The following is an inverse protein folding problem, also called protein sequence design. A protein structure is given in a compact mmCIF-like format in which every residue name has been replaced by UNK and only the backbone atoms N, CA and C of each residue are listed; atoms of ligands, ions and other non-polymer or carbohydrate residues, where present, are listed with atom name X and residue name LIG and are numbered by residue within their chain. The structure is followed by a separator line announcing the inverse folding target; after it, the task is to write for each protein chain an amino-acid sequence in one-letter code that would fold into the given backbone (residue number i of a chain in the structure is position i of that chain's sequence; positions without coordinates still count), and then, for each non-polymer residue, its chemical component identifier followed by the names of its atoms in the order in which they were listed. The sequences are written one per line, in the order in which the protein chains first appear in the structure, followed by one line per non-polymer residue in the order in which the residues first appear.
data_IF_155374429554
#
_entry.id   IF_155374429554
#
_cell.length_a   1.000
_cell.length_b   1.000
_cell.length_c   1.000
_cell.angle_alpha   90.00
_cell.angle_beta   90.00
_cell.angle_gamma   90.00
#
_symmetry.space_group_name_H-M   'P 1'
#
loop_
_entity.id
_entity.type
_entity.pdbx_description
1 polymer ?
#
# COMPACT_ATOMS: atom_id res chain seq x y z
N UNK A 1 -64.79 39.39 20.91
CA UNK A 1 -64.25 40.14 20.37
C UNK A 1 -62.77 39.48 20.55
N UNK A 2 -63.01 38.82 19.01
CA UNK A 2 -61.50 37.88 18.87
C UNK A 2 -60.98 38.54 17.80
N UNK A 3 -59.49 38.08 17.46
CA UNK A 3 -59.21 38.61 16.24
C UNK A 3 -58.17 39.55 16.51
N UNK A 4 -56.90 39.25 16.47
CA UNK A 4 -55.99 38.74 15.65
C UNK A 4 -54.52 38.78 15.66
N UNK A 5 -54.15 38.28 16.19
CA UNK A 5 -52.26 37.87 16.58
C UNK A 5 -51.46 37.58 14.88
N UNK A 6 -51.27 39.34 14.46
CA UNK A 6 -50.20 39.36 13.01
C UNK A 6 -48.77 38.31 13.15
N UNK A 7 -49.03 37.15 12.94
CA UNK A 7 -47.29 36.74 12.69
C UNK A 7 -47.15 37.35 11.43
N UNK A 8 -45.88 38.25 11.77
CA UNK A 8 -44.59 38.14 11.05
C UNK A 8 -43.90 37.22 10.39
N UNK A 9 -44.71 36.59 9.34
CA UNK A 9 -43.73 35.86 8.55
C UNK A 9 -42.53 36.47 8.25
N UNK A 10 -41.42 36.17 8.73
CA UNK A 10 -40.21 36.93 8.00
C UNK A 10 -39.58 36.30 6.42
N UNK A 11 -39.53 36.16 5.75
CA UNK A 11 -39.27 35.58 4.39
C UNK A 11 -37.53 35.56 4.88
N UNK A 12 -36.95 33.68 5.10
CA UNK A 12 -36.11 33.57 5.31
C UNK A 12 -35.74 33.56 3.74
N UNK A 13 -34.76 34.47 3.01
CA UNK A 13 -34.54 34.09 1.73
C UNK A 13 -33.41 33.12 2.07
N UNK A 14 -33.00 32.14 1.83
CA UNK A 14 -32.15 31.03 1.68
C UNK A 14 -31.48 31.35 0.40
N UNK A 15 -30.73 32.74 0.33
CA UNK A 15 -29.48 32.65 -0.28
C UNK A 15 -28.95 31.45 -1.29
N UNK A 16 -29.66 30.35 -1.80
CA UNK A 16 -29.01 28.72 -1.97
C UNK A 16 -27.96 29.75 -3.40
N UNK A 17 -27.12 30.20 -3.08
CA UNK A 17 -25.56 30.05 -3.87
C UNK A 17 -25.88 28.19 -3.94
N UNK A 18 -25.91 28.15 -5.86
CA UNK A 18 -25.68 26.62 -6.12
C UNK A 18 -24.20 26.59 -5.78
N UNK A 19 -23.95 25.91 -5.05
CA UNK A 19 -22.33 25.35 -4.80
C UNK A 19 -21.97 24.84 -5.87
N UNK A 20 -20.85 24.85 -6.66
CA UNK A 20 -20.28 24.36 -7.72
C UNK A 20 -20.29 23.21 -7.47
N UNK A 21 -20.53 22.41 -8.50
CA UNK A 21 -20.14 20.45 -8.46
C UNK A 21 -18.65 20.54 -8.79
N UNK A 22 -18.19 19.17 -8.00
CA UNK A 22 -16.61 19.21 -8.00
C UNK A 22 -16.07 18.88 -9.61
N UNK A 23 -17.00 18.59 -10.66
CA UNK A 23 -16.92 18.50 -11.85
C UNK A 23 -16.70 19.86 -12.45
N UNK A 24 -17.67 20.93 -12.14
CA UNK A 24 -17.30 22.68 -12.16
C UNK A 24 -16.20 22.92 -11.94
N UNK A 25 -15.82 22.81 -10.76
CA UNK A 25 -14.81 23.25 -9.60
C UNK A 25 -13.31 23.11 -10.54
N UNK A 26 -13.24 21.43 -10.87
CA UNK A 26 -12.09 20.88 -11.63
C UNK A 26 -12.27 22.14 -12.95
N UNK A 27 -13.23 21.80 -13.73
CA UNK A 27 -13.13 22.33 -14.70
C UNK A 27 -12.74 23.78 -14.41
N UNK A 28 -13.06 24.40 -13.96
CA UNK A 28 -13.04 25.96 -13.13
C UNK A 28 -11.13 26.48 -13.21
N UNK A 29 -10.70 25.04 -12.40
CA UNK A 29 -9.35 25.15 -12.34
C UNK A 29 -8.25 25.06 -13.00
N UNK A 30 -8.89 23.95 -13.93
CA UNK A 30 -8.47 23.86 -15.67
C UNK A 30 -8.23 24.80 -16.38
N UNK A 31 -9.65 25.82 -16.52
CA UNK A 31 -9.65 27.31 -17.20
C UNK A 31 -8.41 28.17 -16.36
N UNK A 32 -8.34 28.52 -15.08
CA UNK A 32 -7.35 29.54 -14.53
C UNK A 32 -5.92 29.11 -14.83
N UNK A 33 -6.03 27.63 -14.44
CA UNK A 33 -4.41 27.27 -15.55
C UNK A 33 -4.19 27.91 -16.35
N UNK A 34 -4.65 27.54 -17.66
CA UNK A 34 -4.56 27.52 -18.83
C UNK A 34 -4.27 29.41 -19.06
N UNK A 35 -5.18 29.89 -18.27
CA UNK A 35 -5.40 31.21 -18.42
C UNK A 35 -3.51 31.94 -17.87
N UNK A 36 -3.24 31.03 -17.39
CA UNK A 36 -1.91 31.22 -16.50
C UNK A 36 -2.75 31.83 -14.76
N UNK A 37 -3.84 32.18 -14.58
CA UNK A 37 -4.18 32.26 -12.98
C UNK A 37 -3.57 31.34 -12.13
N UNK A 38 -2.40 30.99 -11.93
CA UNK A 38 -1.98 29.74 -11.42
C UNK A 38 -2.67 29.55 -9.53
N UNK A 39 -1.84 31.09 -8.79
CA UNK A 39 -2.69 31.46 -7.69
C UNK A 39 -3.95 30.72 -7.51
N UNK A 40 -5.34 31.29 -8.34
CA UNK A 40 -6.44 31.46 -8.53
C UNK A 40 -6.87 29.63 -9.17
N UNK A 41 -6.39 28.81 -10.00
CA UNK A 41 -6.65 27.53 -9.97
C UNK A 41 -5.85 26.64 -8.81
N UNK A 42 -4.66 27.15 -7.86
CA UNK A 42 -5.03 26.69 -6.95
C UNK A 42 -6.10 26.55 -5.28
N UNK A 43 -5.94 27.54 -5.20
CA UNK A 43 -7.37 27.98 -4.64
C UNK A 43 -8.45 27.66 -4.99
N UNK A 44 -8.91 27.01 -6.25
CA UNK A 44 -10.05 26.57 -6.45
C UNK A 44 -9.93 25.38 -6.43
N UNK A 45 -8.18 24.49 -6.63
CA UNK A 45 -8.07 22.77 -6.38
C UNK A 45 -8.51 23.02 -4.93
N UNK A 46 -7.96 23.45 -4.07
CA UNK A 46 -7.85 23.35 -2.30
C UNK A 46 -9.76 23.47 -2.07
N UNK A 47 -10.14 24.14 -2.84
CA UNK A 47 -11.85 24.15 -2.12
C UNK A 47 -12.49 23.21 -3.15
N UNK A 48 -11.94 22.64 -4.04
CA UNK A 48 -12.48 20.94 -4.63
C UNK A 48 -11.74 19.70 -4.11
N UNK A 49 -10.66 19.83 -3.33
CA UNK A 49 -10.03 18.79 -2.35
C UNK A 49 -10.90 19.12 -1.04
N UNK A 50 -11.48 20.17 -0.38
CA UNK A 50 -12.42 20.22 0.84
C UNK A 50 -13.72 19.64 0.60
N UNK A 51 -14.43 20.36 -0.50
CA UNK A 51 -15.65 19.74 -1.02
C UNK A 51 -15.85 18.09 -1.23
N UNK A 52 -14.54 17.53 -2.05
CA UNK A 52 -15.00 16.34 -2.49
C UNK A 52 -14.33 15.59 -0.68
N UNK A 53 -14.28 15.91 0.01
CA UNK A 53 -13.55 14.79 1.77
C UNK A 53 -14.95 14.73 2.11
N UNK A 54 -15.98 15.09 1.45
CA UNK A 54 -17.43 14.50 1.78
C UNK A 54 -17.57 12.70 1.97
N UNK A 55 -17.91 12.33 2.58
CA UNK A 55 -18.31 10.98 2.53
C UNK A 55 -19.31 10.47 0.91
N UNK A 56 -20.28 11.14 1.08
CA UNK A 56 -21.36 10.96 -0.33
C UNK A 56 -20.42 11.19 -1.36
N UNK A 57 -19.17 11.89 -1.44
CA UNK A 57 -18.37 12.03 -2.94
C UNK A 57 -17.43 11.64 -2.83
N UNK A 58 -17.06 10.51 -1.91
CA UNK A 58 -15.73 9.80 -2.02
C UNK A 58 -14.98 8.99 -3.39
N UNK A 59 -16.58 8.40 -4.31
CA UNK A 59 -16.21 7.39 -5.64
C UNK A 59 -15.91 8.77 -6.70
N UNK A 60 -16.18 10.27 -6.57
CA UNK A 60 -16.44 11.40 -7.52
C UNK A 60 -14.88 11.70 -7.16
N UNK A 61 -14.45 12.21 -5.72
CA UNK A 61 -13.18 12.35 -5.52
C UNK A 61 -12.09 11.81 -5.90
N UNK A 62 -12.08 10.15 -5.78
CA UNK A 62 -11.22 9.41 -6.58
C UNK A 62 -11.16 9.41 -8.19
N UNK A 63 -11.86 9.27 -8.93
CA UNK A 63 -12.35 9.80 -10.26
C UNK A 63 -11.19 10.85 -10.22
N UNK A 64 -11.44 12.23 -9.94
CA UNK A 64 -10.83 13.69 -9.77
C UNK A 64 -8.95 13.66 -9.87
N UNK A 65 -9.16 12.29 -8.74
CA UNK A 65 -7.80 12.63 -7.99
C UNK A 65 -6.42 13.22 -8.79
N UNK A 66 -6.21 12.08 -9.68
CA UNK A 66 -5.11 12.55 -10.68
C UNK A 66 -4.83 13.51 -11.34
N UNK A 67 -6.10 14.14 -11.36
CA UNK A 67 -6.15 15.30 -12.60
C UNK A 67 -6.13 16.50 -11.54
N UNK A 68 -6.47 16.50 -9.77
CA UNK A 68 -6.17 17.07 -9.15
C UNK A 68 -4.99 17.40 -8.46
N UNK A 69 -4.10 16.56 -8.49
CA UNK A 69 -2.55 15.86 -7.92
C UNK A 69 -1.72 16.84 -9.39
N UNK A 70 -2.13 16.55 -10.34
CA UNK A 70 -1.34 16.97 -11.94
C UNK A 70 -1.57 18.47 -11.41
N UNK A 71 -3.15 18.97 -11.55
CA UNK A 71 -2.93 20.48 -11.81
C UNK A 71 -2.63 21.26 -10.61
N UNK A 72 -2.60 20.40 -9.09
CA UNK A 72 -1.85 21.16 -8.25
C UNK A 72 -0.72 21.40 -8.28
N UNK A 73 0.59 20.33 -8.77
CA UNK A 73 1.89 20.12 -9.09
C UNK A 73 1.87 21.47 -10.38
N UNK A 74 1.31 20.92 -11.43
CA UNK A 74 1.45 22.26 -12.51
C UNK A 74 1.58 23.44 -11.67
N UNK A 75 0.35 24.25 -11.09
CA UNK A 75 0.19 25.41 -10.65
C UNK A 75 0.80 25.89 -9.24
N UNK A 76 1.47 24.75 -8.54
CA UNK A 76 2.71 24.92 -7.81
C UNK A 76 4.29 25.13 -8.42
N UNK A 77 4.36 24.65 -9.34
CA UNK A 77 5.42 25.07 -10.08
C UNK A 77 5.64 25.91 -10.90
N UNK A 78 4.69 26.25 -11.51
CA UNK A 78 4.13 27.30 -12.39
C UNK A 78 4.62 29.11 -11.16
N UNK A 79 4.05 28.86 -9.72
CA UNK A 79 4.54 29.48 -8.82
C UNK A 79 5.77 29.69 -8.00
N UNK A 80 6.61 28.85 -9.15
CA UNK A 80 7.87 28.57 -8.29
C UNK A 80 7.91 27.85 -6.89
N UNK A 81 7.31 27.22 -6.42
CA UNK A 81 7.15 26.09 -5.24
C UNK A 81 7.09 24.44 -5.60
N UNK A 82 8.87 24.94 -6.17
CA UNK A 82 9.55 23.99 -6.22
C UNK A 82 9.40 22.35 -5.65
N UNK A 83 9.61 22.51 -4.04
CA UNK A 83 9.05 21.61 -3.42
C UNK A 83 7.87 20.74 -3.36
N UNK A 84 6.88 21.49 -3.38
CA UNK A 84 5.35 21.28 -2.85
C UNK A 84 4.84 20.68 -4.52
N UNK A 85 5.83 21.31 -5.75
CA UNK A 85 5.36 20.62 -6.99
C UNK A 85 5.66 19.51 -7.04
N UNK A 86 6.98 18.87 -6.71
CA UNK A 86 7.86 17.83 -6.94
C UNK A 86 6.57 16.71 -5.67
N UNK A 87 6.52 17.23 -4.30
CA UNK A 87 5.44 16.50 -3.89
C UNK A 87 4.18 15.77 -4.29
N UNK A 88 3.71 17.07 -4.98
CA UNK A 88 2.20 16.91 -5.65
C UNK A 88 2.47 15.92 -7.16
N UNK A 89 3.49 16.37 -7.61
CA UNK A 89 4.18 15.02 -8.85
C UNK A 89 4.27 13.80 -8.12
N UNK A 90 5.16 13.46 -7.14
CA UNK A 90 5.44 12.16 -7.31
C UNK A 90 4.00 10.87 -6.69
N UNK A 91 3.08 11.93 -5.72
CA UNK A 91 1.47 11.78 -5.52
C UNK A 91 0.89 11.35 -7.24
N UNK A 92 1.07 12.46 -8.33
CA UNK A 92 0.46 11.94 -9.13
C UNK A 92 0.98 10.89 -10.51
N UNK A 93 2.23 10.56 -10.02
CA UNK A 93 3.15 9.92 -10.85
C UNK A 93 2.82 8.49 -10.29
N UNK A 94 2.18 8.07 -9.32
CA UNK A 94 2.08 6.95 -8.59
C UNK A 94 0.97 6.41 -9.13
N UNK A 95 -0.35 7.42 -9.59
CA UNK A 95 -1.46 7.08 -10.60
C UNK A 95 -1.19 6.71 -11.88
N UNK A 96 0.07 7.96 -12.60
CA UNK A 96 -0.21 7.76 -13.65
C UNK A 96 1.75 7.76 -14.03
N UNK A 97 2.32 6.71 -13.61
CA UNK A 97 3.74 6.97 -14.12
C UNK A 97 4.45 7.15 -15.69
N UNK A 98 3.73 6.68 -16.48
CA UNK A 98 4.25 7.28 -17.80
C UNK A 98 3.25 7.97 -18.64
N UNK A 99 3.23 9.16 -17.32
CA UNK A 99 2.78 10.75 -18.13
C UNK A 99 3.57 11.34 -18.41
N UNK A 100 3.37 11.67 -19.95
CA UNK A 100 4.02 12.66 -20.54
C UNK A 100 3.89 14.25 -20.90
N UNK A 101 4.38 15.07 -20.75
CA UNK A 101 3.58 16.07 -21.42
C UNK A 101 4.28 16.86 -22.58
N UNK A 102 3.41 17.40 -23.37
CA UNK A 102 3.52 17.88 -24.56
C UNK A 102 4.38 19.55 -24.22
N UNK A 103 5.21 19.45 -24.46
CA UNK A 103 6.28 20.95 -24.21
C UNK A 103 5.47 22.49 -25.01
N UNK A 104 4.64 22.04 -25.88
CA UNK A 104 3.78 23.19 -26.81
C UNK A 104 2.23 23.45 -25.17
N UNK A 105 2.19 22.61 -24.24
CA UNK A 105 1.00 22.81 -24.03
C UNK A 105 1.29 23.64 -22.39
N UNK A 106 2.63 22.99 -21.83
CA UNK A 106 3.04 23.95 -20.61
C UNK A 106 3.85 24.59 -20.47
N UNK A 107 3.80 25.14 -19.31
CA UNK A 107 5.24 26.02 -18.59
C UNK A 107 6.61 24.87 -18.89
N UNK A 108 7.83 25.45 -19.16
CA UNK A 108 9.15 24.90 -18.78
C UNK A 108 9.20 24.52 -17.66
N UNK A 109 8.79 25.06 -16.45
CA UNK A 109 9.17 25.04 -14.62
C UNK A 109 7.80 23.81 -14.55
N UNK A 110 6.37 23.43 -15.35
CA UNK A 110 5.49 22.26 -14.55
C UNK A 110 6.88 20.90 -15.80
N UNK A 111 7.38 21.33 -16.31
CA UNK A 111 7.80 19.78 -16.75
C UNK A 111 9.28 19.61 -16.21
N UNK A 112 10.24 20.60 -15.82
CA UNK A 112 11.04 20.63 -15.02
C UNK A 112 10.56 19.75 -13.71
N UNK A 113 9.78 20.08 -12.90
CA UNK A 113 9.19 19.81 -11.62
C UNK A 113 8.25 18.36 -11.96
N UNK A 114 8.05 17.74 -12.82
CA UNK A 114 7.32 16.29 -13.25
C UNK A 114 8.52 15.41 -13.61
N UNK A 115 9.98 16.16 -14.43
CA UNK A 115 10.74 15.38 -14.50
C UNK A 115 11.88 15.15 -13.12
N UNK A 116 11.78 15.82 -12.23
CA UNK A 116 12.71 16.23 -10.66
C UNK A 116 11.64 15.32 -10.08
N UNK A 117 10.62 15.45 -9.86
CA UNK A 117 9.67 14.66 -9.29
C UNK A 117 10.25 12.61 -9.54
N UNK A 118 10.02 12.62 -11.06
CA UNK A 118 10.69 11.41 -11.50
C UNK A 118 11.67 10.86 -11.08
N UNK A 119 12.54 11.52 -11.35
CA UNK A 119 14.24 11.69 -10.92
C UNK A 119 14.44 11.21 -9.37
N UNK A 120 13.63 11.86 -8.24
CA UNK A 120 13.64 11.72 -7.23
C UNK A 120 12.94 10.59 -7.27
N UNK A 121 11.66 9.75 -7.32
CA UNK A 121 11.43 8.46 -7.07
C UNK A 121 12.33 7.16 -7.74
N UNK A 122 13.40 8.16 -9.05
CA UNK A 122 14.52 6.99 -9.37
C UNK A 122 15.35 7.43 -8.27
N UNK A 123 16.12 8.51 -7.71
CA UNK A 123 17.03 8.68 -7.00
C UNK A 123 17.11 7.99 -5.42
N UNK A 124 15.68 8.28 -4.76
CA UNK A 124 15.45 7.76 -3.56
C UNK A 124 14.12 7.29 -3.22
N UNK A 125 14.20 6.33 -3.41
CA UNK A 125 12.79 5.16 -2.47
C UNK A 125 12.34 5.59 -1.62
N UNK A 126 12.77 6.58 -0.83
CA UNK A 126 12.50 7.01 0.35
C UNK A 126 11.93 8.35 0.35
N UNK A 127 11.40 8.93 -0.58
CA UNK A 127 11.30 10.36 -0.57
C UNK A 127 9.18 10.34 -1.29
N UNK A 128 8.40 9.75 -0.27
CA UNK A 128 6.94 9.89 -0.96
C UNK A 128 6.58 9.54 0.55
N UNK A 129 6.53 10.61 1.62
CA UNK A 129 5.69 10.81 2.88
C UNK A 129 4.28 10.85 2.47
N UNK A 130 4.11 9.24 1.89
CA UNK A 130 2.63 8.62 3.32
C UNK A 130 4.19 7.78 3.99
N UNK A 131 4.35 8.28 5.55
CA UNK A 131 5.42 7.61 6.00
C UNK A 131 5.76 6.08 5.96
N UNK A 132 6.83 5.89 4.86
CA UNK A 132 7.16 4.53 4.71
C UNK A 132 6.87 4.05 5.69
N UNK A 133 6.56 2.72 5.45
CA UNK A 133 6.54 1.20 6.62
C UNK A 133 7.76 1.61 7.65
N UNK A 134 8.86 1.60 7.09
CA UNK A 134 10.15 1.37 7.35
C UNK A 134 10.39 3.17 8.86
N UNK A 135 9.82 4.21 8.06
CA UNK A 135 9.61 5.38 8.94
C UNK A 135 8.65 5.23 10.09
N UNK A 136 7.32 4.68 10.31
CA UNK A 136 6.29 4.00 10.68
C UNK A 136 6.69 3.32 12.28
N UNK A 137 7.78 2.38 11.69
CA UNK A 137 8.73 1.00 12.46
C UNK A 137 9.91 1.83 13.21
N UNK A 138 10.47 2.61 13.02
CA UNK A 138 11.41 3.39 13.18
C UNK A 138 11.02 4.36 14.56
N UNK A 139 9.41 4.86 14.56
CA UNK A 139 9.04 5.68 15.84
C UNK A 139 8.22 4.65 16.43
N UNK A 140 7.85 3.19 16.00
CA UNK A 140 7.10 2.69 17.01
C UNK A 140 7.55 2.63 18.38
N UNK A 141 7.35 2.47 19.14
CA UNK A 141 8.17 2.76 20.38
C UNK A 141 7.78 1.32 21.03
N UNK A 142 8.85 0.57 21.36
CA UNK A 142 9.61 -1.02 21.92
C UNK A 142 8.11 -1.06 22.83
N UNK A 143 7.57 -2.42 23.12
CA UNK A 143 6.59 -2.60 24.21
C UNK A 143 7.87 -3.23 25.10
N UNK A 144 6.87 -2.69 26.38
CA UNK A 144 7.79 -3.10 27.53
C UNK A 144 7.92 -5.10 27.83
N UNK A 145 9.01 -5.59 27.60
CA UNK A 145 9.07 -6.79 27.41
C UNK A 145 8.74 -7.80 28.78
N UNK A 146 7.44 -8.43 27.90
CA UNK A 146 7.60 -9.27 28.97
C UNK A 146 7.73 -10.19 29.76
N UNK A 147 8.01 -9.88 31.00
CA UNK A 147 8.66 -10.48 31.86
C UNK A 147 7.46 -11.72 32.75
N UNK A 148 7.74 -12.46 32.18
CA UNK A 148 7.39 -14.03 32.52
C UNK A 148 5.99 -14.70 32.26
N UNK A 149 6.36 -14.78 30.73
CA UNK A 149 5.22 -15.34 29.99
C UNK A 149 4.93 -17.00 29.76
N UNK A 150 3.92 -16.86 30.71
CA UNK A 150 2.65 -18.11 30.96
C UNK A 150 2.28 -19.11 29.71
N UNK A 151 3.36 -19.35 28.61
CA UNK A 151 2.84 -19.52 27.17
C UNK A 151 1.28 -20.73 27.61
N UNK A 152 0.51 -20.55 26.94
CA UNK A 152 -0.60 -21.55 26.65
C UNK A 152 -0.38 -22.24 25.66
N UNK A 153 -1.73 -23.41 25.74
CA UNK A 153 -1.35 -24.19 23.92
C UNK A 153 -1.61 -23.42 23.06
N UNK A 154 -2.23 -22.39 23.18
CA UNK A 154 -2.30 -21.38 21.43
C UNK A 154 -0.54 -20.97 21.43
N UNK A 155 0.53 -21.15 22.26
CA UNK A 155 1.32 -20.18 21.87
C UNK A 155 2.13 -20.48 20.70
N UNK A 156 2.59 -21.84 20.26
CA UNK A 156 3.00 -21.62 19.17
C UNK A 156 1.88 -21.72 17.92
N UNK A 157 0.96 -21.45 17.82
CA UNK A 157 0.02 -20.82 16.95
C UNK A 157 -0.30 -19.45 16.75
N UNK A 158 0.27 -18.64 17.79
CA UNK A 158 0.87 -16.96 17.99
C UNK A 158 1.46 -16.80 16.93
N UNK A 159 1.66 -15.47 17.34
CA UNK A 159 3.18 -15.25 16.35
C UNK A 159 4.72 -15.60 16.10
N UNK A 160 4.99 -16.81 17.51
CA UNK A 160 6.25 -17.07 17.28
C UNK A 160 5.86 -18.44 16.00
N UNK A 161 4.69 -18.62 15.42
CA UNK A 161 4.74 -19.89 14.45
C UNK A 161 6.07 -19.41 13.17
N UNK A 162 5.47 -18.20 13.02
CA UNK A 162 6.90 -17.75 11.66
C UNK A 162 8.25 -18.12 11.83
N UNK A 163 8.80 -18.06 13.61
CA UNK A 163 10.15 -18.79 13.95
C UNK A 163 10.00 -20.11 14.21
N UNK A 164 9.38 -20.73 14.53
CA UNK A 164 9.28 -22.06 14.99
C UNK A 164 9.65 -23.33 13.64
N UNK A 165 10.67 -23.90 13.66
CA UNK A 165 10.71 -25.35 12.85
C UNK A 165 9.73 -26.34 12.95
N UNK A 166 9.17 -27.16 11.85
CA UNK A 166 8.45 -28.50 11.82
C UNK A 166 8.77 -29.06 13.07
N UNK A 167 9.72 -29.49 13.65
CA UNK A 167 10.11 -30.56 14.78
C UNK A 167 9.96 -29.37 16.02
N UNK A 168 10.38 -27.98 16.03
CA UNK A 168 9.88 -26.78 17.75
C UNK A 168 8.57 -27.51 17.61
N UNK A 169 7.89 -27.19 16.57
CA UNK A 169 6.59 -27.11 16.79
C UNK A 169 5.91 -28.27 16.80
N UNK A 170 6.36 -29.62 16.43
CA UNK A 170 5.86 -31.20 17.15
C UNK A 170 6.32 -30.97 18.67
N UNK A 171 7.31 -30.82 19.10
CA UNK A 171 7.77 -30.89 20.45
C UNK A 171 6.83 -30.19 21.36
N UNK A 172 6.52 -28.94 21.17
CA UNK A 172 5.97 -27.77 22.03
C UNK A 172 4.57 -28.47 21.90
N UNK A 173 4.20 -29.05 21.29
CA UNK A 173 2.79 -29.90 20.82
C UNK A 173 2.27 -30.95 21.72
N UNK A 174 3.48 -31.65 22.13
CA UNK A 174 3.72 -33.02 23.24
C UNK A 174 3.46 -32.45 24.71
N UNK A 175 3.60 -31.42 25.13
CA UNK A 175 3.73 -30.64 26.33
C UNK A 175 2.66 -30.33 27.20
N UNK A 176 2.91 -31.06 27.87
CA UNK A 176 1.21 -31.47 28.70
C UNK A 176 0.89 -30.18 29.75
N UNK A 177 2.00 -30.17 30.83
CA UNK A 177 2.17 -28.77 31.86
C UNK A 177 2.53 -27.34 31.28
N UNK A 178 2.35 -26.40 32.22
CA UNK A 178 2.63 -25.38 31.63
C UNK A 178 4.12 -25.08 32.47
N UNK A 179 4.60 -25.85 33.20
CA UNK A 179 5.97 -25.89 33.50
C UNK A 179 6.77 -25.86 32.40
N UNK A 180 6.81 -27.73 31.59
CA UNK A 180 7.09 -27.73 30.62
C UNK A 180 7.37 -26.75 29.27
N UNK A 181 5.91 -26.54 28.98
CA UNK A 181 6.19 -25.01 27.94
C UNK A 181 7.03 -23.88 28.54
N UNK A 182 6.71 -23.09 29.67
CA UNK A 182 7.12 -22.31 29.88
C UNK A 182 9.19 -22.14 29.87
N UNK A 183 9.73 -23.42 29.94
CA UNK A 183 11.08 -24.18 30.02
C UNK A 183 11.31 -24.47 28.58
N UNK A 184 10.39 -24.59 27.67
CA UNK A 184 10.54 -24.99 26.18
C UNK A 184 10.43 -23.54 25.79
N UNK A 185 9.52 -22.31 25.83
CA UNK A 185 9.94 -21.20 25.50
C UNK A 185 11.12 -20.31 26.40
N UNK A 186 11.40 -20.50 27.29
CA UNK A 186 12.61 -20.16 27.56
C UNK A 186 14.42 -20.48 26.96
N UNK A 187 13.89 -21.69 26.59
CA UNK A 187 14.65 -22.45 25.93
C UNK A 187 14.86 -21.60 24.51
N UNK A 188 13.69 -21.94 23.78
CA UNK A 188 14.11 -21.25 22.23
C UNK A 188 14.07 -20.06 22.51
N UNK A 189 14.13 -19.26 23.23
CA UNK A 189 14.70 -17.87 23.03
C UNK A 189 15.66 -17.65 23.07
N UNK A 190 16.84 -18.32 24.33
CA UNK A 190 17.75 -18.41 24.69
C UNK A 190 18.78 -18.88 23.35
N UNK A 191 18.08 -20.12 22.75
CA UNK A 191 18.76 -20.62 21.44
C UNK A 191 18.52 -19.41 20.50
N UNK A 192 18.20 -18.25 20.52
CA UNK A 192 18.38 -17.04 19.37
C UNK A 192 18.81 -15.82 19.82
N UNK A 193 19.02 -16.10 21.40
CA UNK A 193 19.67 -14.76 21.91
C UNK A 193 21.31 -14.12 21.06
N UNK A 194 21.36 -13.26 20.49
CA UNK A 194 22.83 -13.06 19.47
C UNK A 194 23.59 -12.37 20.71
N UNK A 195 23.64 -11.86 22.01
CA UNK A 195 24.12 -11.47 23.05
C UNK A 195 24.12 -12.03 24.16
N UNK A 196 24.20 -13.73 24.40
CA UNK A 196 23.67 -14.23 25.74
C UNK A 196 24.33 -13.44 26.98
N UNK A 197 25.15 -12.76 26.98
CA UNK A 197 25.93 -11.74 27.86
C UNK A 197 25.54 -10.79 28.30
N UNK A 198 24.69 -10.39 27.84
CA UNK A 198 23.27 -8.94 28.37
C UNK A 198 22.15 -10.02 28.89
N UNK A 199 21.21 -9.12 30.24
CA UNK A 199 19.93 -9.98 30.53
C UNK A 199 19.13 -9.90 29.88
N UNK A 200 19.50 -9.15 28.71
CA UNK A 200 18.34 -8.78 27.71
C UNK A 200 18.36 -9.68 25.90
N UNK A 201 17.44 -10.29 25.75
CA UNK A 201 17.47 -11.17 24.48
C UNK A 201 17.36 -10.46 23.31
N UNK A 202 17.84 -9.29 22.92
CA UNK A 202 17.79 -8.13 21.34
C UNK A 202 16.98 -8.93 20.50
N UNK A 203 16.97 -10.19 20.17
CA UNK A 203 16.47 -10.73 19.42
C UNK A 203 14.59 -10.82 19.57
N UNK A 204 14.57 -11.35 20.45
CA UNK A 204 13.25 -11.17 21.08
C UNK A 204 12.54 -9.89 21.46
N UNK A 205 13.48 -9.01 21.75
CA UNK A 205 12.61 -7.26 21.93
C UNK A 205 12.48 -6.91 20.22
N UNK A 206 13.24 -7.34 19.42
CA UNK A 206 12.92 -6.85 18.06
C UNK A 206 11.88 -7.66 17.69
N UNK A 207 11.57 -8.99 17.49
CA UNK A 207 10.84 -9.75 17.29
C UNK A 207 9.13 -9.51 17.80
N UNK A 208 9.57 -9.20 19.40
CA UNK A 208 8.46 -8.61 20.30
C UNK A 208 7.72 -6.85 19.37
N UNK A 209 8.87 -6.56 19.43
CA UNK A 209 8.35 -4.96 18.83
C UNK A 209 7.51 -5.39 17.14
N UNK A 210 8.04 -5.97 16.42
CA UNK A 210 7.36 -6.51 15.09
C UNK A 210 6.27 -6.99 15.07
N UNK A 211 6.02 -8.11 16.13
CA UNK A 211 4.64 -8.60 16.47
C UNK A 211 3.50 -7.23 16.83
N UNK A 212 4.14 -6.41 17.98
CA UNK A 212 3.13 -5.19 18.19
C UNK A 212 2.61 -4.21 17.25
N UNK A 213 4.02 -4.01 16.47
CA UNK A 213 3.83 -3.04 15.11
C UNK A 213 2.86 -3.81 14.30
N UNK A 214 3.17 -4.82 13.98
CA UNK A 214 2.19 -5.89 12.61
C UNK A 214 0.49 -6.04 13.43
N UNK A 215 0.27 -5.92 14.44
CA UNK A 215 -0.79 -6.14 15.43
C UNK A 215 -1.23 -4.88 15.15
N UNK A 216 -1.06 -3.47 15.26
CA UNK A 216 -1.76 -2.33 15.01
C UNK A 216 -1.61 -1.75 13.57
N UNK A 217 -1.14 -2.57 12.80
CA UNK A 217 -0.97 -1.60 11.42
C UNK A 217 -1.31 -2.92 9.98
N UNK A 218 -1.14 -4.11 10.55
CA UNK A 218 -1.73 -5.24 9.46
C UNK A 218 -2.91 -6.02 9.68
N UNK A 219 -4.00 -5.62 10.30
CA UNK A 219 -5.24 -6.38 11.07
C UNK A 219 -5.94 -5.93 9.96
N UNK A 220 -6.86 -7.37 9.94
CA UNK A 220 -7.62 -7.73 8.85
C UNK A 220 -8.44 -8.56 9.26
N UNK A 221 -10.00 -7.85 9.09
CA UNK A 221 -11.15 -8.05 9.90
C UNK A 221 -10.42 -8.49 11.30
N UNK A 222 -11.10 -9.66 11.51
CA UNK A 222 -10.86 -10.69 12.84
C UNK A 222 -9.63 -10.97 12.99
N UNK A 223 -8.92 -11.03 11.79
CA UNK A 223 -7.36 -11.46 12.17
C UNK A 223 -6.26 -10.87 12.64
N UNK A 224 -5.89 -10.80 13.83
CA UNK A 224 -4.69 -10.34 14.30
C UNK A 224 -3.31 -10.33 13.57
N UNK A 225 -3.17 -8.85 13.26
CA UNK A 225 -1.94 -8.48 11.88
C UNK A 225 -0.61 -9.43 11.62
N UNK A 226 -0.39 -9.59 12.78
CA UNK A 226 1.07 -10.41 13.18
C UNK A 226 0.66 -11.90 13.03
N UNK A 227 -0.70 -12.16 12.63
CA UNK A 227 -0.74 -13.69 11.66
C UNK A 227 -1.37 -13.79 10.00
N UNK A 228 -1.37 -12.26 9.76
CA UNK A 228 -2.30 -12.14 8.35
C UNK A 228 -0.36 -12.07 7.45
N UNK A 229 -0.54 -12.82 5.98
CA UNK A 229 0.75 -12.35 5.18
C UNK A 229 1.64 -11.22 5.41
N UNK A 230 0.93 -10.25 5.32
CA UNK A 230 1.96 -8.57 5.48
C UNK A 230 2.63 -9.00 6.87
N UNK A 231 1.80 -9.66 8.22
CA UNK A 231 2.35 -9.63 9.32
C UNK A 231 3.56 -10.45 9.40
N UNK A 232 3.61 -11.98 8.51
CA UNK A 232 4.65 -12.97 8.66
C UNK A 232 5.57 -12.05 8.08
N UNK A 233 5.95 -11.57 6.59
CA UNK A 233 6.45 -11.42 5.96
C UNK A 233 7.42 -10.09 6.61
N UNK A 234 6.87 -9.08 7.37
CA UNK A 234 7.27 -8.01 7.84
C UNK A 234 7.93 -8.46 9.16
N UNK A 235 7.94 -9.28 10.05
CA UNK A 235 7.92 -10.45 11.43
C UNK A 235 9.58 -10.81 11.04
N UNK A 236 9.51 -11.60 9.50
CA UNK A 236 10.73 -12.32 9.28
C UNK A 236 11.61 -11.45 8.87
N UNK A 237 11.24 -10.23 7.58
CA UNK A 237 12.33 -9.40 7.04
C UNK A 237 12.15 -8.03 8.02
N UNK A 238 11.59 -7.60 9.04
CA UNK A 238 11.39 -6.37 9.42
C UNK A 238 11.01 -5.26 8.22
N UNK A 239 10.85 -4.13 8.42
CA UNK A 239 10.35 -3.31 7.41
C UNK A 239 11.04 -2.82 5.76
N UNK A 240 10.47 -2.64 4.89
CA UNK A 240 10.68 -2.70 3.50
C UNK A 240 11.76 -1.49 3.47
N UNK A 241 12.32 -1.44 2.46
CA UNK A 241 12.72 -0.12 2.15
C UNK A 241 11.92 0.55 1.99
N UNK A 242 11.45 0.58 0.92
CA UNK A 242 9.82 1.16 0.54
C UNK A 242 8.83 0.52 0.19
N UNK A 243 7.75 1.36 0.28
CA UNK A 243 6.14 0.19 -0.04
C UNK A 243 5.25 1.45 -0.98
N UNK A 244 4.89 0.49 -2.08
CA UNK A 244 3.78 1.73 -2.68
C UNK A 244 2.18 0.73 -3.01
N UNK A 245 1.29 1.30 -3.64
CA UNK A 245 0.33 0.86 -4.10
C UNK A 245 0.20 1.41 -5.44
N UNK A 246 -0.48 -0.15 -5.89
CA UNK A 246 -0.97 0.32 -8.07
C UNK A 246 -2.29 -0.58 -7.76
N UNK A 247 -2.90 -0.50 -8.87
CA UNK A 247 -4.20 -0.68 -9.34
C UNK A 247 -3.75 -2.09 -9.62
N UNK A 248 -4.40 -3.35 -9.38
CA UNK A 248 -4.42 -4.76 -9.79
C UNK A 248 -4.72 -4.78 -11.66
N UNK A 249 -3.99 -5.17 -12.37
CA UNK A 249 -4.33 -5.00 -13.76
C UNK A 249 -4.28 -6.78 -14.02
N UNK A 250 -4.77 -7.20 -15.37
CA UNK A 250 -4.73 -8.32 -15.94
C UNK A 250 -3.50 -9.36 -16.08
N UNK A 251 -3.22 -10.31 -15.23
CA UNK A 251 -2.35 -10.93 -15.13
C UNK A 251 -0.80 -10.57 -14.04
N UNK A 252 -1.28 -9.70 -12.90
CA UNK A 252 -0.84 -9.84 -11.83
C UNK A 252 -1.00 -10.13 -10.60
N UNK A 253 -2.16 -11.33 -10.86
CA UNK A 253 -3.05 -12.18 -9.46
C UNK A 253 -2.17 -13.64 -10.25
N UNK A 254 -0.69 -13.93 -9.61
CA UNK A 254 0.07 -14.94 -10.27
C UNK A 254 -0.95 -16.49 -9.39
N UNK A 255 -1.72 -16.66 -8.58
CA UNK A 255 -2.56 -17.68 -8.53
C UNK A 255 -3.64 -17.51 -9.34
N UNK A 256 -4.33 -16.59 -9.76
CA UNK A 256 -5.47 -16.83 -10.58
C UNK A 256 -5.19 -16.44 -11.82
N UNK A 257 -4.68 -16.61 -12.95
CA UNK A 257 -4.05 -16.33 -14.27
C UNK A 257 -5.28 -16.15 -15.34
N UNK A 258 -6.63 -16.52 -14.47
CA UNK A 258 -7.55 -16.11 -15.61
C UNK A 258 -8.46 -15.38 -14.64
N UNK A 259 -8.24 -14.94 -13.46
CA UNK A 259 -9.41 -13.83 -12.68
C UNK A 259 -8.73 -12.41 -13.09
N UNK A 260 -9.05 -12.02 -14.24
CA UNK A 260 -9.71 -10.50 -14.25
C UNK A 260 -9.71 -10.38 -16.03
N UNK A 261 -10.54 -11.56 -16.50
CA UNK A 261 -10.92 -11.48 -17.84
C UNK A 261 -12.98 -11.97 -17.58
N UNK A 262 -13.44 -11.14 -18.17
CA UNK A 262 -14.66 -11.95 -19.02
C UNK A 262 -15.08 -12.51 -19.33
N UNK A 263 -13.65 -13.09 -20.03
CA UNK A 263 -13.67 -14.12 -21.07
C UNK A 263 -12.52 -15.32 -20.71
N UNK A 264 -12.90 -16.40 -20.69
CA UNK A 264 -11.93 -17.49 -20.28
C UNK A 264 -10.80 -17.50 -21.41
N UNK A 265 -9.63 -18.89 -21.08
CA UNK A 265 -8.59 -18.99 -21.71
C UNK A 265 -9.03 -19.32 -23.27
N UNK A 266 -10.03 -20.15 -23.13
CA UNK A 266 -10.61 -20.60 -25.10
C UNK A 266 -11.20 -19.21 -25.33
N UNK A 267 -11.92 -18.52 -25.33
CA UNK A 267 -12.11 -17.43 -25.39
C UNK A 267 -11.10 -16.47 -26.28
N UNK A 268 -10.17 -16.31 -25.24
CA UNK A 268 -8.84 -15.27 -25.67
C UNK A 268 -8.31 -16.01 -26.90
N UNK A 269 -8.20 -17.38 -26.78
CA UNK A 269 -8.02 -17.69 -27.77
C UNK A 269 -8.65 -18.48 -29.22
N UNK A 270 -9.85 -18.41 -29.19
CA UNK A 270 -10.50 -18.05 -30.05
C UNK A 270 -10.17 -16.85 -30.94
N UNK A 271 -10.13 -15.63 -30.12
CA UNK A 271 -9.76 -14.36 -30.28
C UNK A 271 -8.60 -13.52 -31.26
N UNK A 272 -7.94 -14.93 -30.94
CA UNK A 272 -6.01 -14.98 -31.46
C UNK A 272 -6.10 -15.84 -32.81
N UNK A 273 -6.95 -16.65 -33.16
CA UNK A 273 -7.49 -17.39 -34.34
C UNK A 273 -7.57 -16.67 -35.81
N UNK A 274 -6.43 -17.10 -36.43
CA UNK A 274 -6.70 -16.26 -37.70
C UNK A 274 -7.56 -16.71 -38.97
N UNK A 275 -8.60 -17.43 -38.08
CA UNK A 275 -10.30 -17.88 -38.81
C UNK A 275 -10.83 -16.95 -39.54
N UNK A 276 -11.68 -16.51 -40.53
CA UNK A 276 -12.80 -15.59 -40.69
C UNK A 276 -12.66 -14.06 -41.12
N UNK A 277 -13.25 -13.88 -41.60
CA UNK A 277 -13.12 -12.22 -42.42
C UNK A 277 -12.42 -11.05 -41.38
N UNK A 278 -11.42 -10.00 -41.80
CA UNK A 278 -10.75 -9.15 -41.11
C UNK A 278 -11.50 -8.33 -40.27
N UNK A 279 -12.82 -8.31 -40.42
CA UNK A 279 -14.20 -7.50 -39.40
C UNK A 279 -14.07 -8.11 -38.12
N UNK A 280 -14.49 -9.79 -38.93
CA UNK A 280 -14.98 -10.56 -37.76
C UNK A 280 -13.73 -11.00 -36.59
N UNK A 281 -12.47 -11.12 -37.42
CA UNK A 281 -11.45 -10.79 -36.60
C UNK A 281 -11.52 -9.49 -35.49
N UNK A 282 -11.46 -8.40 -36.22
CA UNK A 282 -11.08 -7.48 -35.33
C UNK A 282 -12.45 -7.58 -34.66
N UNK A 283 -13.78 -7.33 -34.50
CA UNK A 283 -14.77 -7.21 -33.88
C UNK A 283 -14.41 -8.57 -32.44
N UNK A 284 -14.17 -9.72 -33.09
CA UNK A 284 -13.67 -10.79 -31.64
C UNK A 284 -12.44 -10.28 -30.51
N UNK A 285 -11.53 -9.65 -31.00
CA UNK A 285 -10.53 -8.94 -30.35
C UNK A 285 -11.34 -7.27 -29.92
N UNK A 286 -11.86 -6.58 -30.29
CA UNK A 286 -12.20 -5.78 -29.66
C UNK A 286 -13.70 -6.46 -29.07
N UNK A 287 -14.27 -6.88 -28.80
CA UNK A 287 -15.42 -7.66 -27.63
C UNK A 287 -14.44 -8.20 -26.66
N UNK A 288 -13.05 -8.69 -26.68
CA UNK A 288 -12.18 -9.19 -25.20
C UNK A 288 -11.40 -7.75 -25.01
N UNK A 289 -10.95 -6.88 -26.14
CA UNK A 289 -10.19 -5.50 -25.52
C UNK A 289 -10.78 -4.09 -25.51
N UNK A 290 -11.90 -4.07 -25.65
CA UNK A 290 -12.74 -2.82 -26.25
C UNK A 290 -13.47 -1.88 -24.67
N UNK A 291 -14.11 -0.99 -25.20
CA UNK A 291 -14.85 -0.09 -23.45
C UNK A 291 -15.31 -0.76 -23.03
N UNK A 292 -15.32 -1.18 -21.69
CA UNK A 292 -16.51 -2.01 -20.69
C UNK A 292 -16.01 -3.61 -20.61
N UNK A 293 -14.76 -4.05 -21.63
CA UNK A 293 -14.33 -5.31 -21.39
C UNK A 293 -13.66 -5.16 -19.37
N UNK A 294 -12.88 -4.31 -19.37
CA UNK A 294 -12.45 -3.24 -17.70
C UNK A 294 -13.43 -3.57 -16.86
N UNK A 295 -13.69 -4.56 -15.79
CA UNK A 295 -14.29 -4.20 -14.53
C UNK A 295 -12.98 -4.37 -13.47
N UNK A 296 -12.66 -2.86 -13.60
CA UNK A 296 -11.06 -2.74 -12.26
C UNK A 296 -11.77 -1.31 -11.54
N UNK A 297 -12.76 -1.72 -10.52
CA UNK A 297 -12.84 -0.58 -9.66
C UNK A 297 -11.90 -0.81 -8.58
N UNK A 298 -10.94 0.10 -9.34
CA UNK A 298 -9.52 0.33 -8.87
C UNK A 298 -9.22 0.83 -7.06
N UNK A 299 -10.66 1.33 -6.42
CA UNK A 299 -10.91 1.37 -5.42
C UNK A 299 -10.94 -0.09 -4.45
N UNK A 300 -11.74 -1.33 -5.04
CA UNK A 300 -12.07 -2.47 -4.85
C UNK A 300 -10.73 -3.33 -5.03
N UNK A 301 -10.00 -3.02 -5.85
CA UNK A 301 -8.83 -4.52 -6.40
C UNK A 301 -7.62 -3.75 -6.31
N UNK A 302 -6.43 -3.76 -5.93
CA UNK A 302 -5.35 -3.11 -6.00
C UNK A 302 -4.20 -3.77 -5.21
N UNK A 303 -2.73 -3.89 -5.62
CA UNK A 303 -1.55 -4.60 -4.94
C UNK A 303 -1.00 -3.28 -4.03
N UNK A 304 -0.87 -4.07 -3.05
CA UNK A 304 0.49 -3.49 -2.05
C UNK A 304 1.73 -4.21 -2.70
N UNK A 305 3.27 -3.34 -3.10
CA UNK A 305 3.75 -3.54 -3.04
C UNK A 305 5.25 -3.10 -2.38
N UNK A 306 6.03 -3.97 -1.46
CA UNK A 306 7.02 -3.79 -0.78
C UNK A 306 8.10 -4.35 -1.42
N UNK A 307 9.53 -3.15 -1.38
CA UNK A 307 10.22 -3.47 -1.64
C UNK A 307 11.39 -3.75 -0.95
N UNK A 308 12.39 -5.05 -0.90
CA UNK A 308 13.39 -4.80 -0.39
C UNK A 308 15.04 -5.10 -0.95
N UNK A 309 15.58 -3.91 -0.89
CA UNK A 309 16.89 -3.52 -1.43
C UNK A 309 17.63 -4.59 -0.75
N UNK A 310 18.94 -4.74 -1.23
CA UNK A 310 19.79 -5.67 -0.78
C UNK A 310 20.73 -5.23 0.55
N UNK A 311 20.13 -3.99 1.11
CA UNK A 311 20.44 -2.94 2.33
C UNK A 311 19.79 -3.30 3.57
N UNK A 312 18.55 -3.65 3.10
CA UNK A 312 17.79 -4.43 4.28
C UNK A 312 17.50 -5.73 4.40
N UNK A 313 18.31 -6.66 3.20
CA UNK A 313 18.15 -7.97 3.19
C UNK A 313 19.23 -8.63 4.09
N UNK A 314 18.72 -9.57 5.26
CA UNK A 314 19.91 -10.74 5.51
C UNK A 314 20.76 -11.34 4.27
N UNK A 315 22.21 -11.21 5.16
CA UNK A 315 23.55 -11.28 3.72
C UNK A 315 23.32 -13.46 3.47
N UNK A 316 22.21 -13.35 3.73
CA UNK A 316 22.26 -15.30 3.28
C UNK A 316 21.27 -15.28 2.05
N UNK A 317 20.56 -13.80 1.71
CA UNK A 317 19.58 -13.94 0.79
C UNK A 317 20.09 -13.20 -0.46
N UNK A 318 20.30 -14.16 -1.49
CA UNK A 318 21.14 -14.03 -2.51
C UNK A 318 20.64 -13.22 -3.58
N UNK A 319 19.60 -12.15 -3.70
CA UNK A 319 18.99 -11.40 -4.32
C UNK A 319 19.39 -10.04 -3.55
N UNK A 320 19.62 -9.25 -5.05
CA UNK A 320 19.84 -7.65 -5.09
C UNK A 320 18.81 -6.83 -4.46
N UNK A 321 17.34 -7.58 -4.50
CA UNK A 321 16.06 -7.07 -4.38
C UNK A 321 15.15 -8.08 -3.95
N UNK A 322 14.10 -7.99 -3.38
CA UNK A 322 13.23 -8.55 -3.17
C UNK A 322 11.82 -7.72 -2.93
N UNK A 323 10.61 -8.24 -3.74
CA UNK A 323 9.54 -7.80 -4.04
C UNK A 323 8.56 -8.43 -3.53
N UNK A 324 7.77 -7.83 -2.17
CA UNK A 324 6.11 -8.32 -2.40
C UNK A 324 5.21 -8.42 -2.48
N UNK A 325 4.20 -8.89 -3.36
CA UNK A 325 2.91 -7.97 -3.73
C UNK A 325 1.71 -8.77 -2.67
N UNK A 326 1.21 -7.80 -2.28
CA UNK A 326 -0.38 -7.87 -1.07
C UNK A 326 -1.11 -7.64 -2.05
N UNK A 327 -2.14 -8.63 -2.96
CA UNK A 327 -3.49 -8.19 -3.85
C UNK A 327 -4.33 -8.67 -2.76
N UNK A 328 -5.17 -7.30 -3.24
CA UNK A 328 -6.48 -6.75 -2.37
C UNK A 328 -7.75 -6.88 -3.54
N UNK A 329 -8.59 -7.87 -3.64
CA UNK A 329 -9.26 -8.40 -4.85
C UNK A 329 -11.05 -8.58 -4.09
N UNK A 330 -11.51 -8.10 -4.60
CA UNK A 330 -13.35 -8.69 -3.88
C UNK A 330 -13.39 -10.61 -4.70
N UNK A 331 -14.16 -11.12 -3.58
CA UNK A 331 -14.05 -12.54 -3.65
C UNK A 331 -12.89 -13.56 -3.72
N UNK A 332 -11.60 -12.97 -3.60
CA UNK A 332 -10.31 -13.29 -3.71
C UNK A 332 -10.06 -13.13 -2.29
N UNK A 333 -9.61 -12.01 -1.90
CA UNK A 333 -9.37 -11.82 -0.31
C UNK A 333 -8.92 -10.31 -0.39
N UNK A 334 -8.41 -10.03 0.84
CA UNK A 334 -7.33 -8.94 1.38
C UNK A 334 -6.28 -8.61 1.26
N UNK A 335 -5.48 -8.54 1.00
CA UNK A 335 -3.79 -8.16 1.22
C UNK A 335 -3.24 -9.68 1.13
N UNK A 336 -3.70 -10.37 0.38
CA UNK A 336 -2.99 -11.68 0.28
C UNK A 336 -1.73 -11.95 -0.41
N UNK A 337 -0.88 -12.44 0.17
CA UNK A 337 0.59 -12.44 -0.50
C UNK A 337 0.79 -13.26 -1.85
N UNK A 338 1.15 -12.94 -2.54
CA UNK A 338 1.48 -13.41 -4.16
C UNK A 338 2.72 -13.91 -4.03
N UNK A 339 2.83 -15.50 -4.11
CA UNK A 339 3.79 -16.52 -3.59
C UNK A 339 4.37 -16.96 -4.89
N UNK A 340 5.39 -15.67 -5.25
CA UNK A 340 6.40 -15.90 -6.23
C UNK A 340 7.66 -16.80 -5.87
N UNK A 341 8.19 -17.03 -7.01
CA UNK A 341 9.83 -18.28 -6.29
C UNK A 341 10.70 -17.12 -5.29
N UNK A 342 10.86 -15.95 -6.18
CA UNK A 342 11.57 -15.09 -4.99
C UNK A 342 11.15 -14.86 -4.16
N UNK A 343 9.89 -14.92 -3.85
CA UNK A 343 9.49 -14.09 -2.63
C UNK A 343 9.14 -15.25 -1.60
N UNK A 344 9.03 -16.37 -2.11
CA UNK A 344 8.99 -17.61 -1.06
C UNK A 344 10.28 -18.53 -0.92
N UNK A 345 11.33 -18.16 -1.46
CA UNK A 345 12.29 -18.40 -1.27
C UNK A 345 13.32 -17.63 0.10
N UNK A 346 12.72 -16.51 -0.37
CA UNK A 346 13.59 -15.17 0.57
C UNK A 346 12.97 -15.21 2.07
N UNK A 347 11.84 -15.68 1.73
CA UNK A 347 10.73 -15.59 2.99
C UNK A 347 11.09 -17.58 4.14
N UNK A 348 11.31 -18.48 3.65
CA UNK A 348 12.25 -19.80 3.79
C UNK A 348 13.40 -18.90 4.49
N UNK A 349 14.21 -18.83 3.67
CA UNK A 349 15.50 -18.28 4.21
C UNK A 349 15.65 -17.71 5.54
N UNK A 350 14.73 -16.43 5.48
CA UNK A 350 14.57 -15.60 6.64
C UNK A 350 14.59 -16.30 7.88
N UNK A 351 13.42 -17.39 7.84
CA UNK A 351 12.98 -18.52 8.67
C UNK A 351 14.40 -19.44 9.33
N UNK A 352 15.00 -19.56 8.35
CA UNK A 352 15.67 -20.95 8.59
C UNK A 352 16.99 -20.03 9.02
N UNK A 353 17.32 -18.24 8.68
CA UNK A 353 18.25 -17.59 9.67
C UNK A 353 17.43 -17.74 11.07
N UNK A 354 16.67 -17.36 11.47
CA UNK A 354 15.61 -17.68 12.90
C UNK A 354 16.28 -18.68 13.46
N UNK A 355 16.29 -19.74 13.18
CA UNK A 355 16.58 -21.18 13.97
C UNK A 355 18.23 -21.43 14.26
N UNK A 356 18.76 -20.43 13.71
CA UNK A 356 20.73 -20.54 13.81
C UNK A 356 21.45 -19.30 14.08
N UNK A 357 20.74 -18.79 15.16
CA UNK A 357 21.69 -17.59 16.01
C UNK A 357 22.36 -16.68 15.33
N UNK A 358 21.78 -16.44 14.14
CA UNK A 358 22.54 -15.37 12.94
C UNK A 358 21.34 -14.50 13.15
N UNK A 359 21.60 -13.53 13.80
CA UNK A 359 20.60 -12.22 14.46
C UNK A 359 19.77 -12.10 13.34
N UNK A 360 18.41 -11.78 13.29
CA UNK A 360 17.78 -10.82 12.34
C UNK A 360 17.99 -9.60 12.76
N UNK A 361 18.82 -8.83 12.84
CA UNK A 361 19.14 -7.22 12.74
C UNK A 361 19.28 -6.36 11.54
N UNK A 362 18.40 -5.35 11.55
CA UNK A 362 18.72 -4.38 10.45
C UNK A 362 20.05 -4.11 10.80
N UNK A 363 20.93 -3.40 9.73
CA UNK A 363 22.33 -3.21 10.02
C UNK A 363 21.93 -2.02 11.01
N UNK A 364 22.82 -1.73 12.07
CA UNK A 364 23.39 -0.33 13.00
C UNK A 364 24.01 0.37 11.94
N UNK A 365 23.46 1.51 11.90
CA UNK A 365 24.13 2.65 11.03
C UNK A 365 24.44 2.73 9.69
N UNK A 366 23.32 3.79 9.29
CA UNK A 366 23.57 4.73 7.75
C UNK A 366 22.61 5.50 7.72
#
# INVERSE_FOLDING_TARGET
MWDSLAFRVLPILISSTLAATLPQLFQKAKDEFRLGSYAAALSTLETLETESARPELQSQRQALLPGLLFYRGASLAALGRQSEARSAFEMFLAYQPNAHLDPALYPKSVIVALQSARESLKRDPRAGEASTLAEAYRAFPRPDAGAGENPGEDWADGPVRHLLSPRERADFARLSSAVERSEFVTTFWKSRDPKPETERNEYREEFEKRVAFADSHFVQDEVRGSLTDRGMAFILLGPPTYNGRKPLQTGDDVADASGLSRFSRSEVRAASQTGGSNADRQARIEQVTGPGSKVLDAAANWIEVWHYLRENLPREIPYPEVVFEFVTKQGYGKNILQRDGKSLSALERARELSHGGAGIGPNPSS
#
